data_IF_281781411315
#
_entry.id   IF_281781411315
#
_cell.length_a   1.000
_cell.length_b   1.000
_cell.length_c   1.000
_cell.angle_alpha   90.00
_cell.angle_beta   90.00
_cell.angle_gamma   90.00
#
_symmetry.space_group_name_H-M   'P 1'
#
loop_
_entity.id
_entity.type
_entity.pdbx_description
1 polymer ?
#
# COMPACT_ATOMS: atom_id res chain seq x y z
N UNK A 1 -33.44 44.89 -44.18
CA UNK A 1 -33.54 44.75 -42.45
C UNK A 1 -32.25 45.72 -42.50
N UNK A 2 -32.06 46.07 -41.20
CA UNK A 2 -31.33 47.03 -41.16
C UNK A 2 -30.13 46.34 -39.80
N UNK A 3 -29.26 46.52 -40.30
CA UNK A 3 -27.94 45.87 -39.42
C UNK A 3 -28.26 46.55 -38.12
N UNK A 4 -28.16 46.08 -36.73
CA UNK A 4 -28.00 46.58 -35.56
C UNK A 4 -26.60 46.85 -35.30
N UNK A 5 -26.42 48.17 -35.54
CA UNK A 5 -25.22 48.65 -34.97
C UNK A 5 -25.25 48.51 -33.30
N UNK A 6 -24.99 47.29 -32.61
CA UNK A 6 -25.34 47.61 -30.99
C UNK A 6 -23.83 47.91 -30.88
N UNK A 7 -24.53 49.42 -30.13
CA UNK A 7 -23.27 50.59 -29.00
C UNK A 7 -22.07 50.32 -28.90
N UNK A 8 -21.21 49.74 -28.79
CA UNK A 8 -20.11 49.28 -28.70
C UNK A 8 -19.45 49.99 -27.17
N UNK A 9 -19.93 51.30 -27.40
CA UNK A 9 -19.60 52.22 -26.33
C UNK A 9 -20.44 51.72 -24.94
N UNK A 10 -21.44 51.10 -25.18
CA UNK A 10 -21.95 50.88 -23.55
C UNK A 10 -22.27 49.77 -23.20
N UNK A 11 -21.39 48.79 -24.03
CA UNK A 11 -20.90 47.56 -23.87
C UNK A 11 -19.50 47.49 -23.16
N UNK A 12 -18.75 48.44 -23.88
CA UNK A 12 -17.02 48.66 -22.99
C UNK A 12 -17.38 49.28 -22.25
N UNK A 13 -18.49 49.91 -21.93
CA UNK A 13 -18.48 51.31 -20.37
C UNK A 13 -18.99 49.88 -19.33
N UNK A 14 -20.02 48.88 -19.47
CA UNK A 14 -20.41 48.31 -18.84
C UNK A 14 -19.25 46.87 -18.42
N UNK A 15 -18.73 46.53 -19.22
CA UNK A 15 -17.17 45.95 -19.18
C UNK A 15 -16.12 46.55 -18.08
N UNK A 16 -15.93 47.74 -18.91
CA UNK A 16 -14.92 48.66 -17.65
C UNK A 16 -15.54 49.09 -16.55
N UNK A 17 -16.25 49.24 -16.26
CA UNK A 17 -16.89 48.61 -15.01
C UNK A 17 -16.76 48.11 -13.60
N UNK A 18 -16.58 46.46 -14.61
CA UNK A 18 -16.58 45.17 -14.08
C UNK A 18 -15.09 45.23 -13.80
N UNK A 19 -14.01 45.96 -14.62
CA UNK A 19 -12.54 45.48 -14.78
C UNK A 19 -12.29 46.58 -13.42
N UNK A 20 -13.03 47.39 -13.36
CA UNK A 20 -12.27 48.82 -12.20
C UNK A 20 -12.64 48.81 -10.47
N UNK A 21 -13.33 47.52 -10.13
CA UNK A 21 -13.87 47.52 -8.99
C UNK A 21 -12.89 46.16 -8.22
N UNK A 22 -11.51 45.70 -8.49
CA UNK A 22 -11.09 44.60 -8.54
C UNK A 22 -10.54 45.08 -6.46
N UNK A 23 -9.93 45.98 -6.83
CA UNK A 23 -9.09 46.59 -5.64
C UNK A 23 -10.42 46.76 -4.39
N UNK A 24 -11.86 47.27 -4.84
CA UNK A 24 -13.00 47.54 -3.90
C UNK A 24 -13.48 46.38 -3.26
N UNK A 25 -13.67 45.39 -4.67
CA UNK A 25 -14.10 44.33 -4.30
C UNK A 25 -13.08 43.23 -2.81
N UNK A 26 -12.05 43.11 -2.91
CA UNK A 26 -11.09 42.88 -2.63
C UNK A 26 -11.35 43.38 -1.11
N UNK A 27 -11.28 44.44 -0.65
CA UNK A 27 -11.11 45.21 0.44
C UNK A 27 -12.80 44.91 0.89
N UNK A 28 -13.70 44.80 0.63
CA UNK A 28 -15.26 44.43 1.11
C UNK A 28 -15.22 42.67 1.34
N UNK A 29 -14.28 42.19 0.60
CA UNK A 29 -14.14 40.19 0.86
C UNK A 29 -13.41 40.58 2.17
N UNK A 30 -12.38 41.61 2.43
CA UNK A 30 -11.49 41.69 4.10
C UNK A 30 -12.10 41.76 4.96
N UNK A 31 -13.40 42.80 4.86
CA UNK A 31 -14.00 43.49 5.86
C UNK A 31 -15.33 43.11 6.01
N UNK A 32 -15.89 42.28 5.36
CA UNK A 32 -17.65 41.37 5.07
C UNK A 32 -17.69 40.50 4.37
N UNK A 33 -16.54 39.42 4.53
CA UNK A 33 -17.14 37.75 3.31
C UNK A 33 -18.25 37.56 3.54
N UNK A 34 -18.69 37.34 4.15
CA UNK A 34 -20.18 37.16 4.33
C UNK A 34 -21.27 37.80 3.31
N UNK A 35 -20.66 38.89 3.08
CA UNK A 35 -22.10 39.54 2.46
C UNK A 35 -21.41 39.72 0.86
N UNK A 36 -20.68 39.92 0.80
CA UNK A 36 -19.59 39.19 -0.51
C UNK A 36 -19.82 38.34 -1.25
N UNK A 37 -20.25 36.90 -0.33
CA UNK A 37 -20.35 35.68 -0.84
C UNK A 37 -22.24 35.12 -1.15
N UNK A 38 -22.76 36.52 -0.03
CA UNK A 38 -23.76 36.45 -0.92
C UNK A 38 -24.44 37.19 -1.96
N UNK A 39 -23.82 38.24 -1.92
CA UNK A 39 -24.25 39.21 -3.34
C UNK A 39 -23.30 38.51 -4.56
N UNK A 40 -22.49 38.07 -4.03
CA UNK A 40 -21.61 37.38 -5.70
C UNK A 40 -22.42 35.71 -6.13
N UNK A 41 -23.27 35.65 -5.66
CA UNK A 41 -23.15 34.07 -5.43
C UNK A 41 -22.14 33.07 -5.69
N UNK A 42 -21.04 33.41 -4.25
CA UNK A 42 -19.84 32.34 -4.51
C UNK A 42 -19.47 31.58 -3.06
N UNK A 43 -19.03 30.43 -2.91
CA UNK A 43 -18.39 29.85 -1.89
C UNK A 43 -17.72 30.40 -1.41
N UNK A 44 -18.10 30.17 0.26
CA UNK A 44 -17.71 31.12 1.41
C UNK A 44 -15.52 31.11 1.49
N UNK A 45 -15.36 29.86 0.70
CA UNK A 45 -13.76 29.37 1.23
C UNK A 45 -13.22 30.41 -0.13
N UNK A 46 -13.77 30.60 -1.05
CA UNK A 46 -13.29 31.65 -2.48
C UNK A 46 -13.20 32.93 -2.23
N UNK A 47 -14.23 33.76 -1.45
CA UNK A 47 -14.18 34.69 -0.56
C UNK A 47 -13.02 35.04 0.36
N UNK A 48 -12.71 34.34 1.38
CA UNK A 48 -11.43 33.67 1.80
C UNK A 48 -10.27 34.46 1.46
N UNK A 49 -10.09 33.38 0.15
CA UNK A 49 -9.18 33.57 -0.54
C UNK A 49 -8.65 35.11 -0.98
N UNK A 50 -10.07 35.59 -1.14
CA UNK A 50 -9.94 37.19 -1.82
C UNK A 50 -9.82 37.71 -0.55
N UNK A 51 -10.40 37.65 0.37
CA UNK A 51 -9.62 38.35 2.05
C UNK A 51 -8.05 38.42 2.10
N UNK A 52 -7.64 37.35 2.01
CA UNK A 52 -6.38 36.91 2.18
C UNK A 52 -5.46 37.69 1.34
N UNK A 53 -5.81 37.88 0.11
CA UNK A 53 -5.39 38.59 -1.18
C UNK A 53 -5.47 40.08 -0.71
N UNK A 54 -6.24 40.19 -0.49
CA UNK A 54 -6.65 42.01 0.18
C UNK A 54 -5.92 42.21 1.12
N UNK A 55 -5.44 41.63 2.18
CA UNK A 55 -4.45 41.69 2.95
C UNK A 55 -3.03 41.82 3.01
N UNK A 56 -3.00 42.00 1.73
CA UNK A 56 -1.88 42.13 1.34
C UNK A 56 -1.57 43.04 0.83
N UNK A 57 -2.77 43.88 0.26
CA UNK A 57 -2.91 45.04 -0.46
C UNK A 57 -3.47 46.37 0.79
N UNK A 58 -4.24 46.07 1.80
CA UNK A 58 -4.44 47.11 2.69
C UNK A 58 -4.32 46.59 4.63
N UNK A 59 -3.49 45.51 4.19
CA UNK A 59 -3.16 45.67 5.58
C UNK A 59 -1.56 45.80 6.23
N UNK A 60 -1.14 45.54 7.42
CA UNK A 60 -0.14 46.43 8.09
C UNK A 60 1.17 45.53 6.85
N UNK A 61 2.20 46.39 7.03
CA UNK A 61 3.41 45.78 6.05
C UNK A 61 4.43 47.22 6.39
N UNK A 62 6.00 46.25 6.69
CA UNK A 62 6.80 47.37 6.53
C UNK A 62 7.39 47.64 5.26
N UNK A 63 6.51 47.33 4.22
CA UNK A 63 6.95 47.85 2.79
C UNK A 63 5.72 49.01 2.36
N UNK A 64 5.54 49.51 3.42
CA UNK A 64 4.18 50.68 2.98
C UNK A 64 4.47 51.56 1.22
N UNK A 65 6.03 52.15 1.19
CA UNK A 65 5.98 52.44 0.05
C UNK A 65 5.54 51.66 -1.32
N UNK A 66 6.03 50.82 -1.42
CA UNK A 66 5.96 49.50 -2.29
C UNK A 66 4.63 48.98 -2.39
N UNK A 67 3.91 49.27 -1.00
CA UNK A 67 2.21 48.74 -1.13
C UNK A 67 1.48 49.90 -1.40
N UNK A 68 1.91 50.90 -0.94
CA UNK A 68 1.36 52.30 -1.71
C UNK A 68 1.25 52.29 -3.30
N UNK A 69 2.61 52.19 -4.12
CA UNK A 69 2.29 51.78 -5.53
C UNK A 69 1.84 50.76 -6.32
N UNK A 70 1.93 49.74 -5.48
CA UNK A 70 1.32 48.50 -5.75
C UNK A 70 -0.69 48.76 -6.16
N UNK A 71 -0.69 49.46 -4.92
CA UNK A 71 -2.52 50.19 -5.44
C UNK A 71 -2.41 50.92 -6.42
N UNK A 72 -1.87 51.81 -6.53
CA UNK A 72 -2.02 52.44 -7.97
C UNK A 72 -1.67 52.40 -8.99
N UNK A 73 -0.80 50.79 -8.88
CA UNK A 73 -0.79 50.19 -10.32
C UNK A 73 -1.85 48.99 -10.24
N UNK A 74 -2.15 48.52 -9.32
CA UNK A 74 -3.04 47.83 -9.41
C UNK A 74 -5.21 48.46 -9.60
N UNK A 75 -5.19 49.56 -9.96
CA UNK A 75 -6.43 50.39 -10.24
C UNK A 75 -6.41 50.01 -11.53
N UNK A 76 -7.80 50.27 -11.35
CA UNK A 76 -8.65 49.46 -12.74
C UNK A 76 -8.38 48.03 -12.86
N UNK A 77 -7.67 46.66 -12.03
CA UNK A 77 -7.07 45.36 -12.29
C UNK A 77 -8.70 44.62 -11.68
N UNK A 78 -9.08 43.94 -12.17
CA UNK A 78 -10.21 42.45 -11.76
C UNK A 78 -9.29 41.76 -10.67
N UNK A 79 -10.46 41.55 -9.72
CA UNK A 79 -9.98 40.47 -8.65
C UNK A 79 -9.31 39.53 -9.68
N UNK A 80 -9.93 38.61 -10.42
CA UNK A 80 -8.92 37.51 -10.77
C UNK A 80 -7.44 37.58 -11.32
N UNK A 81 -7.04 39.00 -12.04
CA UNK A 81 -6.04 39.43 -12.09
C UNK A 81 -4.85 39.66 -11.25
N UNK A 82 -5.23 40.55 -10.02
CA UNK A 82 -4.34 40.48 -9.03
C UNK A 82 -4.49 38.99 -7.74
N UNK A 83 -5.54 38.33 -7.77
CA UNK A 83 -5.14 36.71 -7.50
C UNK A 83 -4.31 36.05 -8.36
N UNK A 84 -3.81 36.42 -9.45
CA UNK A 84 -3.31 35.53 -9.88
C UNK A 84 -1.89 36.32 -9.96
N UNK A 85 -1.75 37.65 -9.86
CA UNK A 85 -0.43 38.02 -9.50
C UNK A 85 0.40 37.34 -8.16
N UNK A 86 -0.72 37.02 -6.96
CA UNK A 86 -0.78 36.71 -5.80
C UNK A 86 0.34 35.06 -5.86
N UNK A 87 -1.17 34.65 -6.51
CA UNK A 87 -0.18 33.10 -6.62
C UNK A 87 0.97 32.74 -7.04
N UNK A 88 2.09 33.76 -8.07
CA UNK A 88 3.13 33.52 -8.62
C UNK A 88 3.96 34.31 -7.30
N UNK A 89 3.44 35.24 -6.66
CA UNK A 89 4.78 35.82 -5.54
C UNK A 89 4.90 35.34 -4.44
N UNK A 90 3.63 34.94 -4.43
CA UNK A 90 3.69 33.79 -3.18
C UNK A 90 4.60 32.68 -2.93
N UNK A 91 5.25 32.27 -4.31
CA UNK A 91 6.37 30.97 -4.43
C UNK A 91 7.75 31.90 -3.91
N UNK A 92 7.60 32.89 -3.97
CA UNK A 92 9.08 33.62 -3.64
C UNK A 92 9.00 33.86 -2.52
N UNK A 93 10.58 33.66 -1.44
CA UNK A 93 10.73 33.42 0.09
C UNK A 93 11.06 34.67 0.68
N UNK A 94 11.39 35.36 0.41
CA UNK A 94 12.00 36.92 0.19
C UNK A 94 10.95 38.01 0.27
N UNK A 95 10.61 38.36 1.49
CA UNK A 95 9.49 39.51 1.31
C UNK A 95 9.78 41.04 0.31
N UNK A 96 10.97 41.18 0.36
CA UNK A 96 11.57 42.23 -0.47
C UNK A 96 11.48 42.12 -1.76
N UNK A 97 11.64 41.04 -2.30
CA UNK A 97 11.39 40.12 -3.64
C UNK A 97 10.18 40.19 -4.40
N UNK A 98 9.41 39.31 -3.20
CA UNK A 98 7.42 39.83 -3.28
C UNK A 98 7.33 40.82 -3.72
N UNK A 99 7.67 41.89 -2.95
CA UNK A 99 7.05 43.74 -3.63
C UNK A 99 7.88 43.81 -4.44
N UNK A 100 9.12 43.21 -5.42
CA UNK A 100 9.75 43.80 -6.60
C UNK A 100 8.75 43.00 -7.70
N UNK A 101 8.80 41.86 -7.54
CA UNK A 101 8.34 40.64 -8.46
C UNK A 101 6.68 41.23 -8.73
N UNK A 102 6.05 41.66 -7.50
CA UNK A 102 4.35 41.84 -7.43
C UNK A 102 4.48 43.53 -8.07
N UNK A 103 5.18 44.70 -7.99
CA UNK A 103 5.33 45.77 -8.87
C UNK A 103 5.52 45.50 -10.42
N UNK A 104 6.28 44.31 -10.65
CA UNK A 104 6.98 43.98 -12.02
C UNK A 104 5.32 43.69 -13.14
N UNK A 105 4.83 42.19 -11.98
CA UNK A 105 3.66 41.67 -12.80
C UNK A 105 2.08 43.21 -12.78
N UNK A 106 2.27 43.63 -11.40
CA UNK A 106 1.02 45.14 -11.82
C UNK A 106 1.68 45.84 -13.24
N UNK A 107 2.73 46.35 -12.85
CA UNK A 107 2.75 47.04 -14.72
C UNK A 107 2.94 46.42 -16.32
N UNK A 108 2.86 45.30 -15.70
CA UNK A 108 2.63 44.88 -17.58
C UNK A 108 1.24 45.28 -17.85
N UNK A 109 1.61 45.96 -19.04
CA UNK A 109 0.51 46.12 -19.73
C UNK A 109 -0.29 44.89 -20.89
N UNK A 110 -1.40 45.11 -21.01
CA UNK A 110 -1.81 43.81 -22.10
C UNK A 110 -3.11 43.46 -20.91
N UNK A 111 -3.13 41.88 -21.35
CA UNK A 111 -4.29 41.11 -20.98
C UNK A 111 -3.70 40.50 -19.62
N UNK A 112 -4.47 39.37 -19.09
CA UNK A 112 -4.36 38.48 -18.15
C UNK A 112 -3.01 37.41 -18.95
N UNK A 113 -3.50 36.91 -19.66
CA UNK A 113 -2.62 36.14 -20.32
C UNK A 113 -1.22 36.57 -20.73
N UNK A 114 -1.05 38.00 -21.18
CA UNK A 114 0.89 38.81 -21.16
C UNK A 114 1.29 38.45 -20.34
N UNK A 115 0.37 38.74 -18.87
CA UNK A 115 0.44 38.95 -17.73
C UNK A 115 1.63 37.87 -17.23
N UNK A 116 0.70 36.51 -17.16
CA UNK A 116 1.17 35.03 -16.68
C UNK A 116 1.65 34.48 -17.59
N UNK A 117 2.27 34.94 -19.14
CA UNK A 117 2.98 34.54 -19.81
C UNK A 117 4.54 35.35 -18.73
N UNK A 118 4.30 36.16 -19.05
CA UNK A 118 5.88 37.20 -17.99
C UNK A 118 5.97 36.52 -17.27
N UNK A 119 4.99 36.24 -16.40
CA UNK A 119 5.36 35.68 -14.83
C UNK A 119 6.12 34.03 -14.81
N UNK A 120 5.55 33.37 -15.78
CA UNK A 120 6.02 32.47 -16.04
C UNK A 120 7.53 32.39 -16.35
N UNK A 121 7.72 33.39 -17.14
CA UNK A 121 9.83 33.21 -17.77
C UNK A 121 10.39 33.93 -17.09
N UNK A 122 9.83 34.81 -15.73
CA UNK A 122 10.70 35.20 -15.03
C UNK A 122 10.51 35.13 -13.43
N UNK A 123 10.28 33.93 -13.20
CA UNK A 123 9.88 33.56 -11.71
C UNK A 123 11.26 32.93 -11.46
N UNK A 124 11.43 32.22 -12.35
CA UNK A 124 13.20 31.70 -12.29
C UNK A 124 14.28 32.25 -11.38
N UNK A 125 14.22 33.55 -11.81
CA UNK A 125 14.92 34.38 -11.54
C UNK A 125 14.85 35.20 -9.88
N UNK A 126 13.83 34.85 -9.22
CA UNK A 126 13.61 35.02 -7.75
C UNK A 126 13.07 33.39 -6.89
N UNK A 127 12.63 32.35 -7.67
CA UNK A 127 12.32 31.42 -6.82
C UNK A 127 14.05 30.55 -8.10
N UNK A 128 14.07 29.81 -6.52
CA UNK A 128 15.31 28.51 -7.04
C UNK A 128 14.33 27.68 -7.29
N UNK A 129 14.38 27.09 -8.56
CA UNK A 129 13.73 25.71 -9.07
C UNK A 129 13.73 24.69 -7.89
N UNK A 130 12.77 24.32 -6.73
CA UNK A 130 13.49 23.08 -6.10
C UNK A 130 13.85 21.68 -7.20
N UNK A 131 15.06 21.38 -7.16
CA UNK A 131 15.34 20.07 -7.87
C UNK A 131 14.69 19.11 -7.13
N UNK A 132 14.00 18.54 -8.82
CA UNK A 132 12.78 17.06 -8.32
C UNK A 132 13.76 16.05 -7.89
N UNK A 133 13.26 15.81 -6.21
CA UNK A 133 13.93 14.81 -5.14
C UNK A 133 13.57 13.40 -6.24
N UNK A 134 15.13 12.83 -6.00
CA UNK A 134 14.43 10.92 -6.49
C UNK A 134 13.12 10.88 -5.10
N UNK A 135 12.66 10.30 -6.03
CA UNK A 135 10.90 9.76 -5.16
C UNK A 135 9.94 9.01 -6.15
N UNK A 136 8.92 8.23 -5.69
CA UNK A 136 7.71 7.66 -6.28
C UNK A 136 6.71 8.16 -5.10
N UNK A 137 6.05 8.82 -5.99
CA UNK A 137 4.53 9.62 -5.00
C UNK A 137 3.43 8.44 -5.85
N UNK A 138 2.60 8.31 -4.76
CA UNK A 138 1.26 7.15 -5.04
C UNK A 138 0.30 8.40 -4.64
N UNK A 139 -1.09 9.02 -5.92
CA UNK A 139 -2.17 9.92 -5.71
C UNK A 139 -3.37 8.97 -5.69
N UNK A 140 -4.19 8.81 -4.90
CA UNK A 140 -5.32 8.29 -4.99
C UNK A 140 -6.34 9.68 -5.81
N UNK A 141 -6.63 9.62 -7.01
CA UNK A 141 -7.60 10.49 -7.38
C UNK A 141 -9.02 10.26 -7.20
N UNK A 142 -9.58 8.92 -7.23
CA UNK A 142 -10.68 8.34 -7.19
C UNK A 142 -10.51 7.15 -6.57
N UNK A 143 -11.75 6.59 -6.94
CA UNK A 143 -11.67 4.53 -6.29
C UNK A 143 -11.11 4.35 -7.04
N UNK A 144 -11.15 4.28 -8.06
CA UNK A 144 -10.78 3.11 -9.72
C UNK A 144 -9.51 3.52 -10.24
N UNK A 145 -9.23 5.13 -10.36
CA UNK A 145 -7.95 5.81 -11.05
C UNK A 145 -6.80 6.26 -9.58
N UNK A 146 -5.72 5.76 -9.60
CA UNK A 146 -4.71 6.42 -9.23
C UNK A 146 -3.41 6.80 -10.06
N UNK A 147 -2.99 7.78 -9.65
CA UNK A 147 -1.52 8.18 -10.19
C UNK A 147 -0.39 7.73 -9.20
N UNK A 148 0.24 6.83 -10.51
CA UNK A 148 1.56 7.12 -9.83
C UNK A 148 2.87 8.03 -10.57
N UNK A 149 3.85 8.48 -9.75
CA UNK A 149 4.55 9.77 -10.36
C UNK A 149 5.99 8.85 -9.94
N UNK A 150 6.81 8.70 -11.10
CA UNK A 150 8.40 8.07 -10.76
C UNK A 150 9.29 9.37 -11.37
N UNK A 151 10.11 10.08 -10.17
CA UNK A 151 11.67 10.52 -10.45
C UNK A 151 12.33 10.32 -9.88
N UNK A 152 13.79 9.75 -10.93
CA UNK A 152 14.87 9.26 -10.71
C UNK A 152 16.29 10.01 -11.88
N UNK A 153 16.85 9.41 -12.11
CA UNK A 153 18.32 9.63 -12.98
C UNK A 153 17.29 9.41 -13.69
N UNK A 154 17.63 10.34 -15.16
CA UNK A 154 17.08 10.40 -16.39
C UNK A 154 17.42 9.30 -17.49
N UNK A 155 18.72 8.56 -17.59
CA UNK A 155 19.49 7.22 -17.38
C UNK A 155 18.44 6.13 -16.98
N UNK A 156 17.62 6.26 -16.02
CA UNK A 156 17.14 5.31 -15.47
C UNK A 156 15.31 5.06 -16.10
N UNK A 157 15.11 6.65 -16.11
CA UNK A 157 13.81 6.70 -16.64
C UNK A 157 13.60 6.20 -18.19
N UNK A 158 14.24 6.86 -18.21
CA UNK A 158 14.92 6.57 -20.28
C UNK A 158 15.56 4.88 -20.21
N UNK A 159 16.17 4.09 -19.34
CA UNK A 159 15.72 2.75 -19.71
C UNK A 159 14.67 2.39 -19.31
N UNK A 160 13.30 2.60 -18.65
CA UNK A 160 12.38 2.08 -18.13
C UNK A 160 11.29 2.44 -19.61
N UNK A 161 11.46 3.51 -20.05
CA UNK A 161 10.72 4.03 -20.87
C UNK A 161 10.90 3.22 -22.45
N UNK A 162 12.27 3.10 -22.60
CA UNK A 162 12.49 1.96 -23.39
C UNK A 162 12.12 0.34 -23.95
N UNK A 163 12.33 0.31 -22.55
CA UNK A 163 11.92 -1.36 -22.07
C UNK A 163 10.06 -1.44 -22.18
N UNK A 164 9.38 -0.44 -21.67
CA UNK A 164 7.85 -0.37 -21.68
C UNK A 164 7.79 -0.49 -23.50
N UNK A 165 8.15 0.05 -24.24
CA UNK A 165 8.07 0.69 -25.51
C UNK A 165 8.61 -0.45 -26.73
N UNK A 166 9.28 -1.32 -26.22
CA UNK A 166 9.86 -2.26 -26.90
C UNK A 166 9.00 -3.65 -26.48
N UNK A 167 8.35 -3.47 -25.12
CA UNK A 167 7.16 -4.98 -24.54
C UNK A 167 5.97 -5.03 -25.62
N UNK A 168 5.40 -3.90 -25.71
CA UNK A 168 4.35 -3.68 -26.48
C UNK A 168 4.74 -2.64 -28.19
N UNK A 169 5.63 -3.28 -28.51
CA UNK A 169 6.13 -2.63 -29.78
C UNK A 169 4.91 -3.38 -31.34
N UNK A 170 3.96 -2.37 -32.05
CA UNK A 170 3.32 -3.24 -32.37
C UNK A 170 3.87 -3.28 -33.66
N UNK A 171 3.08 -4.86 -34.14
CA UNK A 171 3.59 -5.60 -35.65
C UNK A 171 3.13 -4.83 -36.10
N UNK A 172 4.54 -4.15 -36.82
CA UNK A 172 4.43 -3.53 -38.58
C UNK A 172 4.31 -3.97 -39.46
N UNK A 173 3.86 -4.71 -39.58
CA UNK A 173 3.17 -5.85 -40.63
C UNK A 173 2.12 -4.68 -40.82
N UNK A 174 2.21 -4.20 -42.18
CA UNK A 174 0.53 -3.76 -42.66
C UNK A 174 -0.24 -4.70 -42.41
N UNK A 175 -1.53 -4.81 -41.71
CA UNK A 175 -2.64 -5.90 -42.11
C UNK A 175 -3.79 -4.66 -42.39
N UNK A 176 -3.80 -4.50 -43.43
CA UNK A 176 -5.14 -3.76 -43.44
C UNK A 176 -6.73 -4.09 -43.43
N UNK A 177 -6.98 -5.38 -42.61
CA UNK A 177 -7.97 -5.76 -41.91
C UNK A 177 -7.95 -5.17 -40.15
N UNK A 178 -7.15 -4.85 -40.03
CA UNK A 178 -6.39 -4.78 -38.22
C UNK A 178 -6.54 -3.54 -37.67
N UNK A 179 -8.02 -3.09 -36.76
CA UNK A 179 -8.64 -2.07 -35.80
C UNK A 179 -7.22 -1.38 -35.57
N UNK A 180 -7.32 0.04 -35.36
CA UNK A 180 -6.04 1.18 -35.22
C UNK A 180 -5.50 0.48 -33.77
N UNK A 181 -4.28 0.37 -33.26
CA UNK A 181 -3.14 0.25 -32.56
C UNK A 181 -3.85 1.21 -31.54
N UNK A 182 -4.13 0.68 -30.05
CA UNK A 182 -4.39 1.61 -28.73
C UNK A 182 -3.46 2.63 -29.01
N UNK A 183 -3.84 3.74 -28.19
CA UNK A 183 -2.74 4.60 -27.83
C UNK A 183 -1.53 4.65 -26.99
N UNK A 184 -0.23 5.11 -27.45
CA UNK A 184 0.86 4.89 -26.84
C UNK A 184 1.16 4.89 -25.55
N UNK A 185 0.46 5.63 -24.95
CA UNK A 185 0.47 6.01 -23.03
C UNK A 185 0.03 4.96 -22.70
N UNK A 186 -1.75 4.25 -23.35
CA UNK A 186 -2.50 2.93 -22.67
C UNK A 186 -1.38 1.75 -23.36
N UNK A 187 -0.85 1.53 -24.73
CA UNK A 187 0.45 0.60 -24.80
C UNK A 187 1.06 0.66 -23.36
N UNK A 188 1.79 1.73 -23.11
CA UNK A 188 2.46 1.77 -21.72
C UNK A 188 2.34 1.70 -20.30
N UNK A 189 1.18 1.10 -20.34
CA UNK A 189 0.55 1.18 -19.81
C UNK A 189 0.00 -0.53 -18.93
N UNK A 190 -0.64 -0.73 -20.19
CA UNK A 190 -0.46 -1.89 -20.41
C UNK A 190 0.64 -2.91 -20.36
N UNK A 191 1.99 -2.25 -20.82
CA UNK A 191 3.16 -2.54 -20.97
C UNK A 191 3.92 -2.84 -19.73
N UNK A 192 3.33 -1.85 -18.96
CA UNK A 192 4.00 -1.42 -17.16
C UNK A 192 3.47 -2.84 -16.79
N UNK A 193 1.67 -2.97 -16.64
CA UNK A 193 0.96 -4.32 -15.99
C UNK A 193 1.98 -5.36 -16.54
N UNK A 194 2.01 -5.75 -17.55
CA UNK A 194 2.10 -6.97 -18.43
C UNK A 194 3.99 -6.65 -17.54
N UNK A 195 4.62 -5.73 -17.50
CA UNK A 195 6.22 -5.60 -17.18
C UNK A 195 5.92 -6.01 -15.34
N UNK A 196 5.14 -5.67 -14.94
CA UNK A 196 4.53 -6.04 -13.44
C UNK A 196 3.57 -7.23 -12.88
N UNK A 197 3.05 -7.76 -14.39
CA UNK A 197 2.14 -8.97 -13.92
C UNK A 197 3.14 -9.60 -13.89
N UNK A 198 3.36 -10.30 -15.71
CA UNK A 198 5.26 -10.88 -15.85
C UNK A 198 5.99 -11.19 -14.70
N UNK A 199 6.66 -11.72 -14.33
CA UNK A 199 7.91 -11.69 -13.59
C UNK A 199 8.73 -10.77 -14.00
N UNK A 200 8.09 -9.92 -14.17
CA UNK A 200 9.15 -8.29 -14.76
C UNK A 200 8.47 -7.09 -13.46
N UNK A 201 7.21 -7.68 -12.54
CA UNK A 201 7.05 -7.18 -11.46
C UNK A 201 6.35 -5.71 -10.58
N UNK A 202 4.74 -6.39 -10.05
CA UNK A 202 3.73 -5.22 -8.92
C UNK A 202 2.40 -5.51 -9.61
N UNK A 203 1.92 -6.09 -8.35
CA UNK A 203 0.33 -6.94 -8.71
C UNK A 203 -0.38 -5.65 -7.01
N UNK A 204 -2.26 -5.85 -7.45
CA UNK A 204 -2.58 -5.53 -6.52
C UNK A 204 -3.75 -6.44 -5.39
N UNK A 205 -3.92 -6.19 -4.39
CA UNK A 205 -4.08 -7.09 -2.63
C UNK A 205 -5.53 -7.43 -2.57
N UNK A 206 -5.92 -8.79 -2.31
CA UNK A 206 -6.36 -9.24 -0.95
C UNK A 206 -5.38 -9.16 0.21
N UNK A 207 -5.95 -9.03 1.20
CA UNK A 207 -4.57 -8.55 2.34
C UNK A 207 -4.63 -10.77 2.85
N UNK A 208 -3.77 -11.05 1.95
CA UNK A 208 -3.07 -12.24 2.30
C UNK A 208 -1.77 -10.91 2.73
N UNK A 209 -1.40 -11.32 3.28
CA UNK A 209 -0.15 -10.83 3.48
C UNK A 209 0.84 -12.00 3.59
N UNK A 210 1.38 -12.18 2.79
CA UNK A 210 2.42 -13.04 2.64
C UNK A 210 3.77 -12.73 3.38
N UNK A 211 4.38 -13.26 4.28
CA UNK A 211 5.39 -12.61 5.05
C UNK A 211 6.51 -13.75 4.26
N UNK A 212 7.65 -13.09 4.01
CA UNK A 212 8.56 -13.92 3.68
C UNK A 212 9.45 -13.97 4.48
N UNK A 213 10.20 -14.51 5.20
CA UNK A 213 10.77 -15.19 6.42
C UNK A 213 12.16 -16.04 5.71
N UNK A 214 13.44 -15.51 5.62
CA UNK A 214 14.62 -17.04 5.49
C UNK A 214 14.88 -17.52 6.80
N UNK A 215 15.22 -18.69 6.11
CA UNK A 215 15.59 -19.66 6.89
C UNK A 215 16.17 -19.53 8.31
N UNK A 216 17.18 -18.59 8.30
CA UNK A 216 17.95 -18.61 9.18
C UNK A 216 17.26 -16.90 10.22
N UNK A 217 16.74 -16.51 9.48
CA UNK A 217 15.63 -15.11 10.15
C UNK A 217 14.87 -15.66 11.25
N UNK A 218 13.92 -16.81 10.42
CA UNK A 218 13.06 -17.28 11.17
C UNK A 218 13.40 -18.19 12.44
N UNK A 219 14.70 -18.85 12.21
CA UNK A 219 15.27 -19.78 13.10
C UNK A 219 15.39 -18.49 14.50
N UNK A 220 16.47 -17.35 14.12
CA UNK A 220 16.03 -16.63 15.41
C UNK A 220 15.46 -15.90 15.63
N UNK A 221 14.01 -15.76 14.99
CA UNK A 221 13.13 -14.99 15.42
C UNK A 221 12.21 -16.20 16.67
N UNK A 222 12.28 -17.50 15.98
CA UNK A 222 11.49 -18.62 17.18
C UNK A 222 12.47 -19.18 18.35
N UNK A 223 13.67 -18.89 18.09
CA UNK A 223 14.52 -18.82 19.35
C UNK A 223 14.43 -18.12 19.81
N UNK A 224 13.81 -16.53 19.96
CA UNK A 224 14.02 -15.13 20.66
C UNK A 224 15.04 -14.23 20.50
N UNK A 225 15.58 -15.04 19.56
CA UNK A 225 16.71 -13.48 19.65
C UNK A 225 16.65 -12.62 18.30
N UNK A 226 15.19 -12.08 17.74
CA UNK A 226 15.60 -12.20 16.79
C UNK A 226 14.00 -10.30 16.16
N UNK A 227 13.79 -10.13 17.56
CA UNK A 227 12.63 -8.93 17.79
C UNK A 227 12.67 -7.82 17.13
N UNK A 228 14.58 -7.69 16.27
CA UNK A 228 14.93 -6.44 15.24
C UNK A 228 14.79 -6.94 14.12
N UNK A 229 14.50 -8.04 14.00
CA UNK A 229 14.74 -8.55 12.20
C UNK A 229 13.44 -8.09 11.35
N UNK A 230 13.72 -6.87 10.33
CA UNK A 230 12.70 -6.88 9.66
C UNK A 230 12.14 -7.93 8.48
N UNK A 231 11.10 -7.52 8.60
CA UNK A 231 10.19 -8.89 7.67
C UNK A 231 9.46 -8.27 6.90
N UNK A 232 9.41 -8.45 5.58
CA UNK A 232 8.46 -7.70 4.18
C UNK A 232 7.06 -8.52 4.43
N UNK A 233 6.21 -7.41 3.93
CA UNK A 233 4.68 -8.23 3.72
C UNK A 233 4.33 -7.47 2.82
N UNK A 234 3.51 -8.56 1.93
CA UNK A 234 3.06 -8.57 0.22
C UNK A 234 2.21 -7.85 0.03
N UNK A 235 1.85 -6.43 0.81
CA UNK A 235 1.28 -4.98 0.71
C UNK A 235 2.37 -4.15 0.84
N UNK A 236 3.37 -4.00 1.16
CA UNK A 236 4.52 -3.06 0.61
C UNK A 236 4.79 -2.22 2.12
N UNK A 237 3.84 -3.47 3.39
CA UNK A 237 4.30 -2.58 4.28
C UNK A 237 6.00 -3.24 5.04
N UNK A 238 6.22 -3.02 6.51
CA UNK A 238 7.67 -3.67 7.25
C UNK A 238 6.94 -3.73 8.70
N UNK A 239 7.16 -4.98 9.13
CA UNK A 239 6.93 -5.40 10.33
C UNK A 239 8.34 -5.77 10.93
N UNK A 240 8.31 -5.93 12.04
CA UNK A 240 9.79 -6.68 13.28
C UNK A 240 9.32 -7.88 13.20
N UNK A 241 10.39 -8.68 13.86
CA UNK A 241 10.09 -10.02 14.08
C UNK A 241 9.11 -10.46 15.73
N UNK A 242 9.24 -9.23 16.84
CA UNK A 242 8.68 -8.84 17.64
C UNK A 242 6.94 -8.67 17.50
N UNK A 243 7.15 -7.82 15.92
CA UNK A 243 5.48 -7.84 16.04
C UNK A 243 5.00 -8.66 15.26
N UNK A 244 5.61 -9.35 14.51
CA UNK A 244 5.24 -10.89 13.54
C UNK A 244 5.03 -11.87 14.60
N UNK A 245 5.45 -11.91 15.61
CA UNK A 245 5.56 -12.75 16.90
C UNK A 245 3.92 -13.11 17.18
N UNK A 246 4.37 -11.67 17.83
CA UNK A 246 2.88 -10.83 18.68
C UNK A 246 1.25 -11.60 17.81
N UNK A 247 1.21 -11.50 16.48
CA UNK A 247 0.61 -11.29 15.42
C UNK A 247 0.34 -12.90 15.19
N UNK A 248 1.86 -13.68 15.54
CA UNK A 248 1.55 -15.26 15.37
C UNK A 248 0.48 -15.77 16.30
N UNK A 249 1.36 -15.63 17.64
CA UNK A 249 0.56 -15.94 18.74
C UNK A 249 -0.41 -15.19 19.20
N UNK A 250 -1.13 -14.02 18.74
CA UNK A 250 -2.12 -13.31 18.77
C UNK A 250 -3.44 -14.35 17.44
N UNK A 251 -2.79 -15.17 16.89
CA UNK A 251 -3.71 -16.32 15.84
C UNK A 251 -4.39 -15.22 14.21
N UNK A 252 -3.72 -14.00 14.37
CA UNK A 252 -4.35 -12.80 13.23
C UNK A 252 -3.22 -13.23 11.93
N UNK A 253 -2.35 -14.55 11.87
CA UNK A 253 -1.58 -14.64 10.51
C UNK A 253 -2.36 -15.61 9.81
N UNK A 254 -3.72 -16.36 10.09
CA UNK A 254 -4.22 -17.07 9.88
C UNK A 254 -3.13 -18.89 10.27
N UNK A 255 -3.63 -19.63 9.90
CA UNK A 255 -3.63 -20.90 10.41
C UNK A 255 -3.02 -21.98 10.05
N UNK A 256 -2.60 -21.37 8.42
CA UNK A 256 -1.63 -22.54 7.82
C UNK A 256 -0.55 -21.50 7.45
N UNK A 257 0.52 -21.98 7.90
CA UNK A 257 2.06 -21.51 7.14
C UNK A 257 2.26 -21.90 5.87
N UNK A 258 2.82 -21.45 4.77
CA UNK A 258 3.45 -22.00 3.82
C UNK A 258 5.28 -21.60 3.84
N UNK A 259 5.74 -23.08 3.86
CA UNK A 259 7.14 -22.56 3.14
C UNK A 259 7.39 -22.97 1.38
N UNK A 260 7.27 -21.65 1.58
CA UNK A 260 7.94 -21.78 -0.47
C UNK A 260 9.39 -22.51 -0.35
N UNK A 261 9.79 -23.59 -1.57
CA UNK A 261 11.21 -23.68 -1.90
C UNK A 261 11.57 -23.13 -3.03
N UNK A 262 12.64 -22.34 -2.62
CA UNK A 262 13.24 -22.11 -4.60
C UNK A 262 14.56 -22.03 -4.37
N UNK A 263 14.73 -22.68 -5.85
CA UNK A 263 16.21 -23.01 -6.13
C UNK A 263 16.75 -21.70 -7.18
N UNK A 264 18.40 -21.33 -6.37
CA UNK A 264 18.77 -20.25 -6.54
C UNK A 264 18.86 -19.80 -7.87
N UNK A 265 19.26 -20.73 -8.49
CA UNK A 265 18.95 -20.20 -9.95
C UNK A 265 17.74 -20.35 -10.85
N UNK A 266 16.46 -20.91 -10.76
CA UNK A 266 15.40 -21.62 -11.20
C UNK A 266 13.94 -21.15 -10.63
N UNK A 267 13.77 -20.58 -9.32
CA UNK A 267 12.80 -19.87 -8.59
C UNK A 267 12.29 -20.39 -7.95
N UNK A 268 10.64 -20.06 -7.63
CA UNK A 268 9.82 -21.26 -6.79
C UNK A 268 9.43 -22.52 -7.58
N UNK A 269 10.37 -23.39 -6.58
CA UNK A 269 10.02 -25.12 -6.68
C UNK A 269 8.92 -25.67 -6.55
N UNK A 270 8.47 -25.30 -5.49
CA UNK A 270 7.02 -25.56 -4.88
C UNK A 270 7.00 -24.90 -3.59
N UNK A 271 4.96 -25.17 -3.30
CA UNK A 271 4.72 -24.08 -2.64
C UNK A 271 4.33 -25.46 -1.26
N UNK A 272 4.96 -25.67 -0.39
CA UNK A 272 4.62 -26.89 0.68
C UNK A 272 3.80 -25.76 1.31
N UNK A 273 2.39 -26.39 2.01
CA UNK A 273 1.96 -25.89 3.05
C UNK A 273 2.58 -26.71 4.46
N UNK A 274 3.23 -26.04 5.24
CA UNK A 274 3.73 -26.23 6.40
C UNK A 274 2.56 -26.48 7.30
N UNK A 275 2.80 -28.07 7.30
CA UNK A 275 1.41 -29.25 8.00
C UNK A 275 1.88 -28.92 9.21
N UNK A 276 2.80 -28.18 9.87
CA UNK A 276 2.91 -28.00 11.19
C UNK A 276 2.49 -27.34 12.05
N UNK A 277 2.17 -28.58 13.70
CA UNK A 277 1.28 -27.87 13.94
C UNK A 277 2.08 -25.93 14.48
N UNK A 278 1.44 -25.37 14.98
CA UNK A 278 2.04 -24.11 15.22
C UNK A 278 2.67 -24.48 17.29
N UNK A 279 3.19 -23.61 17.23
CA UNK A 279 3.57 -23.63 18.92
C UNK A 279 2.73 -23.94 19.78
N UNK A 280 1.51 -22.94 19.46
CA UNK A 280 0.50 -23.47 20.43
C UNK A 280 0.12 -24.52 20.28
N UNK A 281 -0.14 -25.29 18.78
CA UNK A 281 -0.81 -26.82 19.03
C UNK A 281 0.34 -27.53 19.40
N UNK A 282 1.26 -27.53 19.07
CA UNK A 282 2.59 -28.58 19.89
C UNK A 282 2.54 -28.31 21.07
N UNK A 283 2.74 -27.31 21.76
CA UNK A 283 2.33 -27.34 23.22
C UNK A 283 1.18 -28.02 23.78
N UNK A 284 0.21 -27.39 23.22
CA UNK A 284 -1.02 -28.53 23.23
C UNK A 284 -0.66 -30.05 23.63
N UNK A 285 -0.49 -30.48 22.32
CA UNK A 285 0.18 -31.94 22.15
C UNK A 285 0.93 -32.27 23.11
N UNK A 286 2.14 -32.03 23.29
CA UNK A 286 3.01 -32.28 23.96
C UNK A 286 2.56 -32.23 25.43
N UNK A 287 1.48 -31.21 25.85
CA UNK A 287 0.88 -31.20 27.23
C UNK A 287 -0.08 -32.51 27.34
N UNK A 288 -0.78 -32.98 26.07
CA UNK A 288 -1.59 -33.83 26.30
C UNK A 288 -1.21 -34.95 26.48
N UNK A 289 0.14 -35.33 25.90
CA UNK A 289 1.17 -36.60 25.54
C UNK A 289 2.26 -36.63 25.74
N UNK A 290 2.91 -36.63 26.92
CA UNK A 290 4.00 -35.64 27.43
C UNK A 290 5.54 -37.39 26.81
N UNK A 291 5.42 -38.27 26.81
CA UNK A 291 6.24 -38.65 25.90
C UNK A 291 5.40 -39.56 24.58
N UNK A 292 6.05 -40.37 23.91
CA UNK A 292 5.63 -40.97 22.61
C UNK A 292 4.63 -41.59 22.90
N UNK A 293 3.61 -41.27 21.78
CA UNK A 293 2.09 -42.05 22.21
C UNK A 293 2.34 -43.81 21.81
N UNK A 294 2.81 -44.23 21.10
CA UNK A 294 3.40 -45.77 21.25
C UNK A 294 3.83 -45.95 22.02
N UNK A 295 3.31 -47.69 22.00
CA UNK A 295 3.50 -48.21 23.51
C UNK A 295 5.04 -48.61 23.86
N UNK A 296 5.14 -48.57 25.08
CA UNK A 296 6.24 -48.70 25.66
C UNK A 296 7.63 -48.01 25.31
N UNK A 297 7.44 -46.99 24.21
CA UNK A 297 8.47 -45.92 23.75
C UNK A 297 8.69 -44.72 24.88
N UNK A 298 10.19 -44.93 25.22
CA UNK A 298 10.51 -44.18 26.25
C UNK A 298 10.87 -42.88 25.58
N UNK A 299 10.61 -42.75 24.50
CA UNK A 299 11.16 -41.03 24.07
C UNK A 299 10.17 -39.62 24.69
N UNK A 300 10.65 -39.10 25.10
CA UNK A 300 10.24 -37.38 25.46
C UNK A 300 9.35 -36.94 24.52
N UNK A 301 8.07 -36.30 24.71
CA UNK A 301 7.68 -35.37 24.02
C UNK A 301 8.18 -34.35 23.19
N UNK A 302 8.96 -33.84 23.73
CA UNK A 302 10.26 -32.77 23.48
C UNK A 302 11.09 -33.09 21.96
N UNK A 303 11.44 -34.12 22.36
CA UNK A 303 11.87 -35.10 21.16
C UNK A 303 10.96 -35.58 19.88
N UNK A 304 9.73 -35.96 20.15
CA UNK A 304 8.73 -36.49 19.44
C UNK A 304 8.47 -35.49 18.26
N UNK A 305 7.80 -36.04 17.44
CA UNK A 305 7.09 -35.33 15.87
C UNK A 305 5.72 -35.17 16.31
N UNK A 306 5.17 -34.24 16.18
CA UNK A 306 3.59 -33.70 15.94
C UNK A 306 2.71 -34.76 15.05
N UNK A 307 2.30 -35.78 15.23
CA UNK A 307 1.43 -36.77 14.42
C UNK A 307 -0.54 -36.29 14.26
N UNK A 308 -0.62 -36.31 12.97
CA UNK A 308 -2.06 -36.20 12.90
C UNK A 308 -2.50 -37.56 13.15
N UNK A 309 -4.16 -37.78 13.84
CA UNK A 309 -4.47 -38.67 14.04
C UNK A 309 -5.60 -39.44 12.93
N UNK A 310 -5.68 -38.50 11.98
CA UNK A 310 -6.69 -38.34 10.88
C UNK A 310 -5.52 -37.91 9.77
N UNK A 311 -4.79 -38.66 9.08
CA UNK A 311 -3.99 -38.34 8.31
C UNK A 311 -4.37 -37.11 7.53
N UNK A 312 -3.48 -35.95 7.11
CA UNK A 312 -4.35 -34.87 6.05
C UNK A 312 -4.67 -35.60 4.79
N UNK A 313 -3.58 -36.30 4.21
CA UNK A 313 -3.58 -36.96 2.98
C UNK A 313 -5.62 -37.49 2.52
N UNK A 314 -5.98 -37.92 3.50
CA UNK A 314 -7.58 -38.25 4.13
C UNK A 314 -8.64 -37.11 4.69
N UNK A 315 -8.24 -35.84 4.14
CA UNK A 315 -8.73 -34.56 4.61
C UNK A 315 -8.64 -34.20 6.39
N UNK A 316 -7.44 -35.41 7.22
CA UNK A 316 -7.69 -34.52 8.52
C UNK A 316 -6.59 -32.93 8.90
N UNK A 317 -7.56 -32.64 9.44
CA UNK A 317 -7.10 -30.75 9.76
C UNK A 317 -6.05 -31.27 10.48
N UNK A 318 -5.62 -29.60 10.25
CA UNK A 318 -4.47 -29.22 11.43
C UNK A 318 -5.07 -28.39 12.78
N UNK A 319 -5.31 -29.00 13.26
CA UNK A 319 -6.17 -28.70 14.57
C UNK A 319 -5.86 -29.46 15.84
N UNK A 320 -6.06 -28.69 17.17
CA UNK A 320 -5.71 -29.52 18.33
C UNK A 320 -5.93 -30.83 18.79
N UNK A 321 -7.44 -31.32 18.13
CA UNK A 321 -8.21 -32.57 18.15
C UNK A 321 -8.10 -33.44 17.44
N UNK A 322 -6.67 -33.05 16.48
CA UNK A 322 -6.54 -34.19 15.48
C UNK A 322 -5.20 -34.22 15.18
N UNK A 323 -4.12 -34.00 17.04
CA UNK A 323 -3.03 -34.04 16.91
C UNK A 323 -2.56 -34.45 17.81
N UNK A 324 -1.13 -35.11 17.86
CA UNK A 324 -0.56 -36.17 19.07
C UNK A 324 1.03 -35.87 18.81
N UNK A 325 1.77 -36.60 20.09
CA UNK A 325 2.08 -36.97 20.00
C UNK A 325 3.82 -38.04 19.51
N UNK A 326 4.36 -38.62 18.85
CA UNK A 326 5.11 -39.74 18.32
C UNK A 326 6.47 -39.32 18.00
N UNK A 327 7.36 -40.00 18.27
CA UNK A 327 8.59 -40.25 17.68
C UNK A 327 9.25 -40.53 16.59
N UNK A 328 10.19 -40.15 16.16
CA UNK A 328 10.57 -40.01 14.52
C UNK A 328 10.23 -41.38 14.19
N UNK A 329 10.92 -42.65 14.70
CA UNK A 329 10.93 -43.65 14.56
C UNK A 329 9.28 -44.13 14.41
N UNK A 330 8.45 -44.46 15.51
CA UNK A 330 7.15 -44.41 15.77
C UNK A 330 5.60 -43.55 14.61
N UNK A 331 6.48 -42.36 14.15
CA UNK A 331 5.32 -41.32 13.09
C UNK A 331 5.84 -41.94 11.93
N UNK A 332 7.24 -42.31 11.52
CA UNK A 332 7.61 -43.03 9.90
C UNK A 332 7.11 -44.44 10.23
N UNK A 333 6.69 -45.07 11.02
CA UNK A 333 6.45 -46.80 10.62
C UNK A 333 4.70 -46.50 10.65
N UNK A 334 4.08 -45.71 11.64
CA UNK A 334 2.58 -45.58 11.79
C UNK A 334 1.62 -44.60 10.22
N UNK A 335 3.00 -43.90 9.43
CA UNK A 335 2.56 -43.00 8.28
C UNK A 335 1.39 -42.39 8.80
N UNK A 336 0.26 -42.08 7.36
CA UNK A 336 -0.88 -41.85 6.97
C UNK A 336 -2.02 -42.28 7.05
N UNK A 337 -3.03 -42.32 7.92
CA UNK A 337 -4.21 -43.08 7.72
C UNK A 337 -4.99 -42.12 7.62
N UNK A 338 -6.19 -42.97 7.84
CA UNK A 338 -7.48 -42.58 8.11
C UNK A 338 -8.21 -43.50 9.23
N UNK A 339 -8.07 -43.25 10.40
CA UNK A 339 -8.93 -44.05 11.42
C UNK A 339 -10.45 -44.68 10.96
N UNK A 340 -10.74 -43.80 10.13
CA UNK A 340 -12.47 -44.05 10.25
C UNK A 340 -12.75 -44.55 9.15
N UNK A 341 -11.68 -44.32 8.01
CA UNK A 341 -11.99 -45.37 6.89
C UNK A 341 -10.91 -46.04 6.21
N UNK A 342 -10.28 -47.20 6.66
CA UNK A 342 -9.25 -47.95 6.25
C UNK A 342 -9.41 -48.23 4.72
N UNK A 343 -10.42 -48.34 3.68
CA UNK A 343 -10.61 -48.87 2.56
C UNK A 343 -10.72 -49.93 2.58
N UNK A 344 -10.56 -51.42 3.54
CA UNK A 344 -10.67 -52.58 3.18
C UNK A 344 -9.67 -53.24 4.16
N UNK A 345 -8.35 -52.28 4.25
CA UNK A 345 -7.27 -53.22 4.55
C UNK A 345 -6.47 -52.18 6.12
N UNK A 346 -6.64 -52.61 7.29
CA UNK A 346 -6.15 -52.41 8.35
C UNK A 346 -4.37 -52.22 8.06
N UNK A 347 -4.06 -50.79 8.91
CA UNK A 347 -2.41 -51.01 8.94
C UNK A 347 -1.57 -52.25 9.71
N UNK A 348 -0.26 -52.12 9.14
CA UNK A 348 0.35 -53.47 9.29
C UNK A 348 1.23 -53.90 10.81
N UNK A 349 1.35 -52.53 11.12
CA UNK A 349 1.69 -51.86 11.81
C UNK A 349 0.95 -51.54 13.37
N UNK A 350 -0.62 -51.43 13.11
CA UNK A 350 -1.56 -50.43 13.57
C UNK A 350 -1.92 -49.12 13.29
N UNK A 351 -2.44 -48.18 14.53
CA UNK A 351 -2.30 -46.96 14.10
C UNK A 351 -2.43 -45.85 15.57
N UNK A 352 -2.77 -44.80 15.69
CA UNK A 352 -2.82 -43.87 16.89
C UNK A 352 -4.43 -43.44 16.09
N UNK A 353 -5.04 -43.78 17.80
CA UNK A 353 -6.65 -42.77 17.67
C UNK A 353 -6.86 -42.01 18.99
N UNK A 354 -7.72 -41.02 19.18
CA UNK A 354 -7.91 -40.72 20.50
C UNK A 354 -9.76 -41.32 20.82
N UNK A 355 -9.20 -42.25 21.91
CA UNK A 355 -10.61 -42.75 22.86
C UNK A 355 -10.93 -42.18 24.08
N UNK A 356 -12.00 -41.67 24.37
CA UNK A 356 -12.31 -41.33 25.31
C UNK A 356 -11.54 -39.79 25.78
N UNK A 357 -10.52 -39.21 24.68
CA UNK A 357 -10.12 -38.33 25.06
C UNK A 357 -8.48 -38.38 25.31
N UNK A 358 -8.26 -39.95 25.22
CA UNK A 358 -6.88 -40.43 25.28
C UNK A 358 -6.56 -40.76 24.26
N UNK A 359 -5.00 -40.40 24.30
CA UNK A 359 -4.31 -41.25 23.09
C UNK A 359 -3.61 -42.67 23.13
N UNK A 360 -4.45 -43.21 22.07
CA UNK A 360 -4.52 -44.77 22.32
C UNK A 360 -3.49 -45.24 21.00
N UNK A 361 -2.68 -45.99 21.59
CA UNK A 361 -2.14 -47.40 20.16
C UNK A 361 -2.94 -48.47 19.89
N UNK A 362 -3.74 -48.21 18.81
CA UNK A 362 -4.01 -49.40 17.65
C UNK A 362 -3.25 -50.42 17.27
N UNK A 363 -3.26 -51.55 17.96
CA UNK A 363 -2.01 -52.82 17.44
C UNK A 363 -2.49 -53.35 16.25
N UNK A 364 -1.87 -53.95 15.32
CA UNK A 364 -2.77 -54.56 13.82
C UNK A 364 -3.24 -55.56 14.53
N UNK A 365 -4.71 -55.67 13.57
CA UNK A 365 -5.72 -56.82 13.76
C UNK A 365 -6.81 -56.47 14.67
N UNK A 366 -7.41 -57.27 15.51
CA UNK A 366 -8.47 -56.88 16.39
C UNK A 366 -8.18 -57.04 17.74
N UNK A 367 -6.82 -57.06 18.35
CA UNK A 367 -5.91 -56.68 19.44
C UNK A 367 -6.62 -55.12 20.35
N UNK A 368 -6.83 -55.10 21.64
CA UNK A 368 -7.32 -54.08 22.28
C UNK A 368 -6.16 -52.67 22.09
N UNK A 369 -7.07 -51.65 22.35
CA UNK A 369 -6.09 -50.77 22.10
C UNK A 369 -5.19 -50.27 23.51
N UNK A 370 -4.00 -49.60 23.41
CA UNK A 370 -3.04 -49.91 24.49
C UNK A 370 -2.62 -47.94 24.27
N UNK A 371 -2.34 -47.73 25.49
CA UNK A 371 -1.67 -46.95 25.93
C UNK A 371 -0.32 -47.32 26.07
N UNK A 372 0.52 -45.82 26.51
CA UNK A 372 2.02 -46.28 26.45
C UNK A 372 2.49 -46.45 27.98
N UNK A 373 3.07 -47.18 28.90
CA UNK A 373 3.08 -48.35 29.56
C UNK A 373 4.08 -46.85 31.26
N UNK A 374 4.85 -45.72 30.13
CA UNK A 374 5.80 -44.82 31.01
C UNK A 374 5.29 -43.99 31.65
N UNK A 375 5.85 -43.95 33.18
CA UNK A 375 4.96 -43.43 33.78
C UNK A 375 4.54 -41.71 33.57
N UNK A 376 5.35 -41.22 32.62
CA UNK A 376 5.21 -39.83 32.13
C UNK A 376 4.28 -39.85 31.03
N UNK A 377 3.70 -40.87 30.44
CA UNK A 377 2.56 -40.67 29.46
C UNK A 377 1.59 -40.63 30.56
N UNK A 378 1.14 -41.24 31.49
CA UNK A 378 0.43 -41.27 32.52
C UNK A 378 0.27 -39.75 33.48
N UNK A 379 0.78 -38.69 33.04
CA UNK A 379 0.76 -37.65 33.63
C UNK A 379 0.94 -36.77 32.52
N UNK A 380 0.63 -37.08 31.80
CA UNK A 380 -0.66 -36.07 30.36
C UNK A 380 -1.89 -34.97 30.93
N UNK A 381 -2.00 -34.22 30.23
CA UNK A 381 -3.43 -33.21 30.98
C UNK A 381 -4.69 -33.69 30.67
N UNK A 382 -4.66 -35.15 30.08
CA UNK A 382 -5.79 -35.77 30.35
C UNK A 382 -5.79 -36.74 31.23
N UNK A 383 -4.59 -37.12 32.33
CA UNK A 383 -4.76 -37.78 33.33
C UNK A 383 -5.10 -37.05 34.92
N UNK A 384 -5.29 -35.79 34.32
CA UNK A 384 -5.47 -34.28 35.69
C UNK A 384 -6.82 -34.25 35.72
N UNK A 385 -7.66 -34.97 34.49
CA UNK A 385 -8.92 -34.65 34.95
C UNK A 385 -10.13 -35.46 35.17
#
# INVERSE_FOLDING_TARGET
>A
MPLIVADMTTFEHSISATRHSGLDTLRDAMDRPHAVAAVLDMPRFEVKRWAKVAQVYFGPTRFSARQREALRAADGYSVNRLVRIETYVQKIDKPAEQWQFRLELLNIEGSIDDMLDYAKSHIEDYVTPKKPERGVDVRQNDEDTWTLRVRDKASLISQLVETLDNLNKPDTTPDDACPAPPARSQRRADALWELLDGNTGIQQPAFRTIIAIGLDDFLRITSGQGDDVRLGCSNGTIMTGAEWLSHHLAGRLGEDIFAGLFHPTEGPVNLYQCRSANFKQRLLAISEQLVCAWIDCKEPANNCEVHHIKGHKHGGETKPSNLTMLCRYHNGVLGSIDPDNFHGHRPPRGWIDRTNGHVDYHPPGKKPPRQNSHPAAQRGAMHLI
#
